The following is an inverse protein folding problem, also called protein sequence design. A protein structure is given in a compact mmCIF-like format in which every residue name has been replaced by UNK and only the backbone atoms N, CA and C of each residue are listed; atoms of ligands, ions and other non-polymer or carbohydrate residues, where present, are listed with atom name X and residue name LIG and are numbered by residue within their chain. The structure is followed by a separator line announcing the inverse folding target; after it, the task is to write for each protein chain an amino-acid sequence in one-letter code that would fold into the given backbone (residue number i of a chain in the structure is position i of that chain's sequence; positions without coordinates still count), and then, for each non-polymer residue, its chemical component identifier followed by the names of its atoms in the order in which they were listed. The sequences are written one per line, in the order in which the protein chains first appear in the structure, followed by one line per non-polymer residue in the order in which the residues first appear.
data_IF_828657758483
#
_entry.id   IF_828657758483
#
_cell.length_a   1.000
_cell.length_b   1.000
_cell.length_c   1.000
_cell.angle_alpha   90.00
_cell.angle_beta   90.00
_cell.angle_gamma   90.00
#
_symmetry.space_group_name_H-M   'P 1'
#
loop_
_entity.id
_entity.type
_entity.pdbx_description
1 polymer ?
#
# COMPACT_ATOMS: atom_id res chain seq x y z
N UNK A 1 8.88 -6.24 24.02
CA UNK A 1 7.46 -4.93 23.62
C UNK A 1 7.55 -5.16 22.14
N UNK A 2 6.13 -5.45 21.62
CA UNK A 2 5.98 -5.23 19.89
C UNK A 2 5.73 -4.04 19.83
N UNK A 3 6.04 -3.13 18.86
CA UNK A 3 6.29 -2.15 17.81
C UNK A 3 5.05 -2.32 17.12
N UNK A 4 5.00 -0.59 16.69
CA UNK A 4 3.68 -0.87 15.00
C UNK A 4 4.74 -1.66 13.87
N UNK A 5 6.30 -1.18 14.00
CA UNK A 5 6.91 -1.85 13.04
C UNK A 5 7.17 -3.06 12.83
N UNK A 6 7.05 -4.38 14.22
CA UNK A 6 7.00 -5.22 13.87
C UNK A 6 5.75 -5.94 13.76
N UNK A 7 4.70 -5.51 14.32
CA UNK A 7 3.53 -5.35 13.82
C UNK A 7 2.97 -5.68 12.61
N UNK A 8 3.16 -5.00 11.91
CA UNK A 8 3.00 -4.58 10.08
C UNK A 8 3.50 -5.46 9.41
N UNK A 9 4.91 -5.62 9.84
CA UNK A 9 5.37 -6.45 9.06
C UNK A 9 5.31 -8.15 9.42
N UNK A 10 4.73 -8.63 10.56
CA UNK A 10 4.01 -9.74 10.86
C UNK A 10 2.65 -9.76 10.08
N UNK A 11 2.17 -8.93 10.02
CA UNK A 11 0.53 -9.08 9.02
C UNK A 11 1.03 -8.74 7.76
N UNK A 12 1.79 -8.04 7.03
CA UNK A 12 2.22 -7.99 5.81
C UNK A 12 2.57 -9.47 5.04
N UNK A 13 3.79 -10.13 6.11
CA UNK A 13 3.99 -11.75 6.04
C UNK A 13 2.10 -12.75 5.75
N UNK A 14 1.87 -12.04 6.75
CA UNK A 14 0.17 -13.08 6.89
C UNK A 14 -0.45 -13.20 6.13
N UNK A 15 -0.55 -11.81 5.75
CA UNK A 15 -1.29 -11.32 4.02
C UNK A 15 -0.72 -11.63 2.59
N UNK A 16 0.74 -12.04 2.36
CA UNK A 16 1.34 -12.71 1.73
C UNK A 16 1.26 -13.90 1.66
N UNK A 17 1.14 -14.81 2.69
CA UNK A 17 0.91 -16.34 2.90
C UNK A 17 -1.38 -16.71 2.76
N UNK A 18 -1.83 -15.58 2.78
CA UNK A 18 -3.15 -15.48 2.71
C UNK A 18 -3.22 -15.33 0.85
N UNK A 19 -2.47 -14.98 0.65
CA UNK A 19 -2.62 -14.52 -1.70
C UNK A 19 -2.23 -15.98 -1.94
N UNK A 20 -1.60 -16.62 -1.41
CA UNK A 20 -1.02 -17.65 -1.52
C UNK A 20 -2.46 -19.12 -2.16
N UNK A 21 -3.37 -18.94 -1.58
CA UNK A 21 -4.30 -19.23 -1.33
C UNK A 21 -5.45 -18.79 -1.99
N UNK A 22 -5.10 -17.73 -3.18
CA UNK A 22 -6.45 -16.92 -3.41
C UNK A 22 -7.06 -17.73 -5.12
N UNK A 23 -6.29 -19.00 -5.80
CA UNK A 23 -6.91 -19.08 -6.95
C UNK A 23 -7.93 -20.36 -5.90
N UNK A 24 -7.73 -20.75 -4.79
CA UNK A 24 -9.12 -21.83 -4.33
C UNK A 24 -9.84 -21.40 -2.81
N UNK A 25 -10.91 -20.98 -2.84
CA UNK A 25 -12.38 -21.35 -2.07
C UNK A 25 -12.21 -22.28 -0.95
N UNK A 26 -11.26 -22.50 -0.36
CA UNK A 26 -11.06 -24.00 0.36
C UNK A 26 -11.06 -23.03 1.92
N UNK A 27 -12.14 -23.73 2.67
CA UNK A 27 -12.32 -23.60 4.41
C UNK A 27 -10.92 -23.02 4.98
N UNK A 28 -9.55 -23.89 4.72
CA UNK A 28 -8.25 -23.02 4.82
C UNK A 28 -7.88 -21.71 4.80
N UNK A 29 -8.62 -21.21 3.50
CA UNK A 29 -7.93 -20.17 2.91
C UNK A 29 -9.33 -19.14 3.96
N UNK A 30 -10.56 -19.55 3.93
CA UNK A 30 -11.28 -18.25 4.84
C UNK A 30 -11.11 -18.12 6.08
N UNK A 31 -10.27 -19.54 7.12
CA UNK A 31 -10.34 -19.27 8.69
C UNK A 31 -8.82 -18.51 8.44
N UNK A 32 -8.22 -18.15 7.71
CA UNK A 32 -6.68 -17.93 7.53
C UNK A 32 -7.42 -16.52 7.04
N UNK A 33 -8.34 -15.89 6.33
CA UNK A 33 -8.63 -14.49 6.14
C UNK A 33 -8.94 -13.83 7.42
N UNK A 34 -9.95 -14.68 7.73
CA UNK A 34 -10.35 -14.58 9.52
C UNK A 34 -9.45 -14.15 10.46
N UNK A 35 -8.25 -14.36 10.70
CA UNK A 35 -7.41 -14.54 11.52
C UNK A 35 -6.54 -13.19 11.06
N UNK A 36 -6.28 -13.10 9.68
CA UNK A 36 -5.83 -11.91 9.41
C UNK A 36 -6.57 -10.47 9.66
N UNK A 37 -8.00 -10.61 9.94
CA UNK A 37 -8.93 -9.84 9.70
C UNK A 37 -8.65 -9.22 11.61
N UNK A 38 -8.98 -10.36 12.41
CA UNK A 38 -8.87 -10.24 13.77
C UNK A 38 -7.36 -9.97 14.52
N UNK A 39 -6.25 -9.96 13.71
CA UNK A 39 -4.77 -9.34 13.70
C UNK A 39 -4.78 -7.66 13.40
N UNK A 40 -5.64 -7.46 12.30
CA UNK A 40 -5.92 -6.54 12.15
C UNK A 40 -6.51 -5.38 13.18
N UNK A 41 -7.93 -5.88 13.12
CA UNK A 41 -8.34 -5.20 14.55
C UNK A 41 -7.31 -5.06 15.44
N UNK A 42 -7.01 -6.24 15.81
CA UNK A 42 -6.12 -5.93 17.40
C UNK A 42 -4.71 -5.22 17.29
N UNK A 43 -4.19 -5.07 16.00
CA UNK A 43 -2.82 -4.01 16.09
C UNK A 43 -3.40 -2.84 16.20
N UNK A 44 -4.96 -2.18 14.92
CA UNK A 44 -5.13 -1.27 14.95
C UNK A 44 -5.61 -0.60 16.66
N UNK A 45 -6.51 -1.68 17.43
CA UNK A 45 -6.66 -0.86 18.46
C UNK A 45 -5.57 -1.11 19.52
N UNK A 46 -4.35 -2.02 19.65
CA UNK A 46 -3.55 -1.74 20.40
C UNK A 46 -2.34 -0.21 20.30
N UNK A 47 -2.28 0.27 18.90
CA UNK A 47 -1.60 1.43 18.58
C UNK A 47 -2.79 2.43 17.76
N UNK A 48 -3.71 2.53 18.16
CA UNK A 48 -4.65 3.50 18.09
C UNK A 48 -4.58 4.93 18.39
N UNK A 49 -3.44 5.03 19.33
CA UNK A 49 -2.91 6.13 19.87
C UNK A 49 -1.99 7.09 19.18
N UNK A 50 -1.16 5.76 18.65
CA UNK A 50 0.16 5.88 17.55
C UNK A 50 -0.55 6.70 15.81
N UNK A 51 -1.64 5.77 15.97
CA UNK A 51 -2.20 6.20 14.37
C UNK A 51 -3.00 7.18 14.41
N UNK A 52 -3.75 7.63 15.30
CA UNK A 52 -4.38 8.89 15.55
C UNK A 52 -3.63 9.94 15.52
N UNK A 53 -2.38 9.93 16.54
CA UNK A 53 -1.23 11.32 16.37
C UNK A 53 -0.50 11.17 15.20
N UNK A 54 -0.54 10.23 14.14
CA UNK A 54 -0.11 10.45 12.94
C UNK A 54 -1.34 11.26 11.73
N UNK A 55 -2.60 10.90 12.09
CA UNK A 55 -3.68 11.45 11.49
C UNK A 55 -3.27 13.18 11.88
N UNK A 56 -3.27 13.78 12.96
CA UNK A 56 -3.12 15.04 13.54
C UNK A 56 -1.72 15.63 12.84
N UNK A 57 -1.07 14.88 12.50
CA UNK A 57 0.57 15.42 12.21
C UNK A 57 0.00 16.08 10.59
N UNK A 58 0.57 17.53 10.42
CA UNK A 58 0.40 18.48 9.57
C UNK A 58 1.43 18.44 8.80
N UNK A 59 1.62 19.41 7.80
CA UNK A 59 2.93 19.40 6.98
C UNK A 59 3.04 20.99 7.71
N UNK A 60 2.66 21.43 8.55
CA UNK A 60 3.39 22.35 9.28
C UNK A 60 4.19 21.72 10.50
N UNK A 61 3.68 20.41 10.85
CA UNK A 61 5.16 19.90 11.75
C UNK A 61 6.03 19.70 11.68
N UNK A 62 7.01 20.08 12.63
CA UNK A 62 8.20 19.53 12.19
C UNK A 62 8.79 18.74 11.76
N UNK A 63 9.57 18.40 10.74
CA UNK A 63 9.79 16.71 10.66
C UNK A 63 11.78 16.90 11.25
N UNK A 64 12.23 17.56 12.28
CA UNK A 64 13.55 17.47 12.45
C UNK A 64 13.39 16.68 13.23
N UNK A 65 12.70 16.02 14.14
CA UNK A 65 12.55 15.17 15.05
C UNK A 65 12.33 13.77 14.63
N UNK A 66 13.05 13.24 14.81
CA UNK A 66 13.28 11.66 14.33
C UNK A 66 12.16 10.86 14.18
N UNK A 67 10.78 10.89 15.59
CA UNK A 67 9.72 10.55 15.95
C UNK A 67 8.82 10.55 14.41
N UNK A 68 9.02 11.86 14.01
CA UNK A 68 7.64 12.73 13.15
C UNK A 68 8.01 11.43 11.72
N UNK A 69 8.64 11.61 11.03
CA UNK A 69 9.16 11.04 9.70
C UNK A 69 8.68 9.58 9.91
N UNK A 70 9.49 8.71 10.99
CA UNK A 70 9.47 7.25 11.21
C UNK A 70 7.93 6.99 11.68
N UNK A 71 6.72 7.97 12.37
CA UNK A 71 5.53 7.73 12.29
C UNK A 71 4.78 7.86 11.30
N UNK A 72 5.12 8.65 10.26
CA UNK A 72 4.27 9.07 9.23
C UNK A 72 4.47 8.38 8.30
N UNK A 73 6.07 7.63 8.46
CA UNK A 73 6.59 6.14 7.37
C UNK A 73 5.74 4.80 8.37
N UNK A 74 5.53 4.29 9.67
CA UNK A 74 5.20 2.76 10.10
C UNK A 74 3.42 3.39 9.65
N UNK A 75 2.92 4.23 9.80
CA UNK A 75 1.25 4.27 9.37
C UNK A 75 0.97 4.01 8.32
N UNK A 76 1.70 4.70 7.16
CA UNK A 76 1.59 4.23 5.78
C UNK A 76 1.91 2.66 5.70
N UNK A 77 2.93 2.37 5.83
CA UNK A 77 3.17 0.97 5.58
C UNK A 77 2.20 0.12 6.41
N UNK A 78 1.33 0.38 7.46
CA UNK A 78 0.63 -0.50 8.38
C UNK A 78 -0.50 -0.09 7.31
N UNK A 79 -1.44 0.89 6.93
CA UNK A 79 -2.71 1.21 5.97
C UNK A 79 -2.79 0.73 4.53
N UNK A 80 -0.80 0.41 3.84
CA UNK A 80 -0.73 -0.18 2.61
C UNK A 80 -0.83 -2.05 2.86
N UNK A 81 -0.91 -2.42 4.32
CA UNK A 81 -1.04 -4.28 4.34
C UNK A 81 -2.53 -4.11 4.26
N UNK A 82 -3.29 -3.27 5.22
CA UNK A 82 -5.10 -3.39 5.25
C UNK A 82 -5.25 -3.48 3.84
N UNK A 83 -4.59 -2.22 3.00
CA UNK A 83 -5.24 -2.53 1.50
C UNK A 83 -4.96 -3.36 0.60
N UNK A 84 -3.68 -3.89 0.65
CA UNK A 84 -3.36 -5.30 0.37
C UNK A 84 -4.22 -6.51 0.35
N UNK A 85 -4.66 -6.80 1.81
CA UNK A 85 -5.65 -7.55 2.48
C UNK A 85 -7.06 -7.57 1.99
N UNK A 86 -7.30 -6.21 2.07
CA UNK A 86 -8.94 -5.84 1.33
C UNK A 86 -9.02 -6.39 0.07
N UNK A 87 -7.90 -5.86 -0.66
CA UNK A 87 -7.30 -6.32 -2.21
C UNK A 87 -7.97 -7.54 -2.43
N UNK A 88 -7.35 -8.59 -1.73
CA UNK A 88 -7.14 -10.13 -1.78
C UNK A 88 -9.00 -10.54 -1.20
N UNK A 89 -9.89 -9.37 -0.40
CA UNK A 89 -10.85 -10.13 0.05
C UNK A 89 -11.86 -9.90 -1.08
N UNK A 90 -11.98 -8.74 -1.54
CA UNK A 90 -12.75 -7.83 -2.59
C UNK A 90 -12.62 -8.40 -3.78
N UNK A 91 -11.78 -9.19 -4.42
CA UNK A 91 -11.67 -9.68 -5.79
C UNK A 91 -11.35 -8.74 -6.84
N UNK A 92 -12.31 -8.89 -7.80
CA UNK A 92 -12.33 -8.22 -9.15
C UNK A 92 -13.00 -6.81 -9.06
N UNK A 93 -13.93 -6.99 -8.37
CA UNK A 93 -14.24 -5.46 -7.72
C UNK A 93 -13.71 -4.03 -7.46
N UNK A 94 -14.01 -3.21 -8.17
CA UNK A 94 -13.37 -2.02 -7.93
C UNK A 94 -14.09 -0.64 -7.08
N UNK A 95 -15.26 -1.54 -6.46
CA UNK A 95 -16.01 -0.88 -5.32
C UNK A 95 -14.89 -0.77 -4.17
N UNK A 96 -15.07 0.32 -3.69
CA UNK A 96 -13.88 0.53 -2.45
C UNK A 96 -15.29 0.43 -0.99
N UNK A 97 -14.69 0.26 -0.15
CA UNK A 97 -15.43 0.15 1.33
C UNK A 97 -14.74 1.22 2.08
N UNK A 98 -15.36 1.20 2.67
CA UNK A 98 -14.83 2.72 3.37
C UNK A 98 -13.78 2.61 4.52
N UNK A 99 -13.35 1.15 4.91
CA UNK A 99 -11.62 1.08 5.33
C UNK A 99 -10.60 1.12 3.87
N UNK A 100 -10.92 0.67 2.83
CA UNK A 100 -10.15 1.13 1.53
C UNK A 100 -10.12 2.44 1.59
N UNK A 101 -11.36 3.38 1.50
CA UNK A 101 -11.37 4.64 1.42
C UNK A 101 -10.03 5.57 2.17
N UNK A 102 -10.30 5.16 3.71
CA UNK A 102 -9.95 5.44 4.75
C UNK A 102 -8.17 5.30 4.62
N UNK A 103 -7.70 3.78 4.20
CA UNK A 103 -6.46 3.79 4.04
C UNK A 103 -6.07 4.45 2.77
N UNK A 104 -6.62 4.73 1.75
CA UNK A 104 -5.90 5.55 0.51
C UNK A 104 -5.63 6.99 1.08
N UNK A 105 -6.78 7.84 1.89
CA UNK A 105 -6.65 8.40 2.44
C UNK A 105 -5.32 8.64 3.42
N UNK A 106 -5.25 8.09 4.06
CA UNK A 106 -3.58 8.28 5.33
C UNK A 106 -2.59 7.71 4.36
N UNK A 107 -3.05 6.77 3.25
CA UNK A 107 -1.37 6.85 2.84
C UNK A 107 -0.93 8.02 1.92
N UNK A 108 -2.20 8.73 1.06
CA UNK A 108 -1.71 9.72 0.44
C UNK A 108 -1.34 11.29 1.16
N UNK A 109 -2.22 11.39 2.38
CA UNK A 109 -2.28 12.55 3.31
C UNK A 109 -0.60 12.70 3.73
N UNK A 110 -0.09 11.10 3.96
CA UNK A 110 0.95 11.28 5.21
C UNK A 110 2.01 11.62 3.71
N UNK A 111 1.86 10.65 2.50
CA UNK A 111 2.84 10.46 1.49
C UNK A 111 3.10 12.27 0.81
N UNK A 112 1.98 12.99 0.72
CA UNK A 112 2.19 14.47 0.12
C UNK A 112 3.11 15.41 1.52
N UNK A 113 3.03 14.76 2.49
CA UNK A 113 3.45 15.85 3.78
C UNK A 113 4.98 15.13 3.44
N UNK A 114 5.61 13.79 3.59
CA UNK A 114 6.88 13.45 3.30
C UNK A 114 7.42 14.01 2.22
N UNK A 115 6.93 14.07 0.86
CA UNK A 115 7.45 14.70 -0.11
C UNK A 115 8.07 15.84 -0.16
N UNK A 116 6.97 17.00 0.53
CA UNK A 116 7.09 18.05 0.89
C UNK A 116 8.59 17.92 1.87
N UNK A 117 8.60 17.39 2.64
CA UNK A 117 10.11 17.49 3.26
C UNK A 117 11.49 17.09 2.61
N UNK A 118 11.20 15.35 2.31
CA UNK A 118 12.31 15.07 1.40
C UNK A 118 12.87 14.63 0.16
N UNK A 119 11.15 14.80 -0.53
CA UNK A 119 11.66 15.14 -2.18
C UNK A 119 10.98 13.65 -2.26
N UNK A 120 11.75 13.14 -3.21
CA UNK A 120 12.25 11.51 -4.29
C UNK A 120 12.87 10.58 -2.78
N UNK A 121 13.52 10.80 -1.94
CA UNK A 121 13.72 9.94 -1.09
C UNK A 121 12.89 9.23 -0.24
N UNK A 122 12.09 10.23 -0.63
CA UNK A 122 11.16 9.83 1.11
C UNK A 122 10.18 8.78 -0.15
N UNK A 123 9.51 9.36 -1.54
CA UNK A 123 9.09 8.66 -2.28
C UNK A 123 9.41 7.08 -2.33
N UNK A 124 10.98 6.70 -2.23
CA UNK A 124 11.80 5.28 -2.31
C UNK A 124 11.43 4.89 -0.71
N UNK A 125 11.23 5.17 0.02
CA UNK A 125 11.03 4.68 1.36
C UNK A 125 9.62 4.58 1.24
N UNK A 126 8.45 4.98 0.93
CA UNK A 126 7.34 4.31 0.56
C UNK A 126 6.88 4.05 -0.36
N UNK A 127 7.60 3.66 -1.90
CA UNK A 127 6.96 3.19 -3.01
C UNK A 127 6.29 1.86 -2.64
N UNK A 128 6.83 0.90 -2.08
CA UNK A 128 5.25 -0.05 -1.56
C UNK A 128 4.08 0.71 -1.29
N UNK A 129 3.63 1.54 -0.75
CA UNK A 129 2.67 2.03 0.14
C UNK A 129 1.97 3.03 -1.51
N UNK A 130 2.93 3.57 -2.51
CA UNK A 130 2.41 3.97 -3.07
C UNK A 130 2.11 3.30 -4.53
N UNK A 131 2.60 2.09 -4.89
CA UNK A 131 1.97 0.94 -5.33
C UNK A 131 0.64 0.70 -5.13
N UNK A 132 0.59 0.38 -4.06
CA UNK A 132 -0.60 -0.25 -3.87
C UNK A 132 -2.08 0.95 -3.82
N UNK A 133 -1.73 2.58 -4.01
CA UNK A 133 -2.10 3.16 -3.88
C UNK A 133 -2.69 3.56 -5.49
N UNK A 134 -1.63 3.50 -6.53
CA UNK A 134 -1.76 3.41 -7.58
C UNK A 134 -2.99 2.19 -8.39
N UNK A 135 -3.02 0.48 -7.44
CA UNK A 135 -3.20 -0.46 -8.18
C UNK A 135 -5.12 0.06 -7.79
N UNK A 136 -5.42 0.00 -6.74
CA UNK A 136 -6.35 0.58 -5.60
C UNK A 136 -7.16 2.26 -5.93
N UNK A 137 -6.59 2.96 -6.23
CA UNK A 137 -7.71 4.14 -6.23
C UNK A 137 -8.67 4.16 -7.65
N UNK A 138 -9.75 5.06 -7.15
CA UNK A 138 -9.74 5.29 -8.54
C UNK A 138 -10.14 6.51 -8.75
N UNK A 139 -9.09 7.79 -7.95
CA UNK A 139 -9.76 8.97 -8.09
C UNK A 139 -7.92 9.53 -9.07
N UNK A 140 -8.45 10.12 -10.33
CA UNK A 140 -7.37 10.38 -10.98
C UNK A 140 -6.42 11.36 -10.67
N UNK A 141 -6.20 12.16 -9.79
CA UNK A 141 -5.60 12.99 -9.39
C UNK A 141 -4.73 12.63 -8.29
N UNK A 142 -5.06 11.43 -7.80
CA UNK A 142 -4.39 10.47 -6.86
C UNK A 142 -3.32 9.48 -7.88
N UNK A 143 -3.79 8.98 -8.69
CA UNK A 143 -3.21 7.83 -9.92
C UNK A 143 -2.58 8.77 -10.54
N UNK A 144 -2.69 10.20 -11.23
CA UNK A 144 -1.28 10.76 -11.73
C UNK A 144 -0.58 11.23 -10.69
N UNK A 145 -0.57 11.86 -9.74
CA UNK A 145 0.66 12.03 -9.07
C UNK A 145 1.00 11.06 -8.23
N UNK A 146 0.88 9.95 -8.37
CA UNK A 146 1.72 8.71 -7.89
C UNK A 146 1.95 7.86 -8.87
N UNK A 147 1.96 7.91 -10.19
CA UNK A 147 2.10 7.46 -11.52
C UNK A 147 3.53 8.53 -11.74
N UNK A 148 3.55 9.81 -11.43
CA UNK A 148 4.63 10.91 -11.44
C UNK A 148 5.60 10.60 -10.53
N UNK A 149 5.43 10.24 -9.31
CA UNK A 149 6.37 9.88 -8.32
C UNK A 149 7.58 8.99 -8.74
N UNK A 150 6.50 7.58 -9.36
CA UNK A 150 7.33 6.57 -9.75
C UNK A 150 8.35 6.98 -10.98
N UNK A 151 7.30 7.78 -11.78
CA UNK A 151 8.31 8.22 -13.03
C UNK A 151 9.61 9.21 -12.74
N UNK A 152 9.52 9.58 -11.67
CA UNK A 152 10.75 10.25 -10.61
C UNK A 152 11.60 9.78 -10.27
N UNK A 153 11.53 8.45 -9.43
CA UNK A 153 11.71 7.41 -8.70
C UNK A 153 12.62 6.44 -9.74
N UNK A 154 12.33 6.29 -10.59
CA UNK A 154 12.73 5.39 -11.55
C UNK A 154 13.86 5.57 -11.88
N UNK A 155 15.10 6.42 -11.76
CA UNK A 155 16.52 6.68 -12.32
C UNK A 155 17.07 5.80 -10.59
N UNK A 156 16.13 5.92 -9.46
CA UNK A 156 17.15 5.32 -8.51
C UNK A 156 17.52 3.66 -8.37
N UNK A 157 16.81 3.32 -9.34
CA UNK A 157 16.74 2.00 -10.02
C UNK A 157 15.99 1.18 -10.73
N UNK A 158 16.71 -0.16 -10.95
CA UNK A 158 15.85 -1.00 -12.39
C UNK A 158 14.36 -1.35 -11.62
N UNK A 159 14.31 -1.73 -10.25
CA UNK A 159 13.09 -2.27 -9.85
C UNK A 159 11.95 -1.22 -9.82
N UNK A 160 12.32 0.15 -9.34
CA UNK A 160 11.50 1.11 -9.96
C UNK A 160 11.38 2.00 -10.82
N UNK A 161 11.83 1.25 -12.01
CA UNK A 161 11.50 1.48 -13.50
C UNK A 161 10.49 0.60 -13.73
N UNK A 162 10.86 -0.79 -13.46
CA UNK A 162 9.74 -1.48 -14.13
C UNK A 162 8.71 -1.96 -13.39
N UNK A 163 8.74 -1.03 -11.68
CA UNK A 163 7.62 -1.37 -11.21
C UNK A 163 6.71 0.44 -11.64
N UNK A 164 7.57 1.04 -12.66
CA UNK A 164 6.57 1.89 -13.50
C UNK A 164 5.88 1.82 -14.62
N UNK A 165 6.85 0.71 -15.04
CA UNK A 165 6.22 0.12 -16.43
C UNK A 165 4.81 -0.67 -16.02
N UNK A 166 5.14 -1.58 -15.11
CA UNK A 166 3.94 -2.36 -14.58
C UNK A 166 3.03 -1.23 -14.35
N UNK A 167 3.31 -0.44 -13.53
CA UNK A 167 1.47 0.14 -13.30
C UNK A 167 1.27 1.13 -14.28
N UNK A 168 1.82 1.57 -15.01
CA UNK A 168 1.31 2.08 -15.89
C UNK A 168 0.37 1.35 -17.21
N UNK A 169 0.72 -0.33 -17.14
CA UNK A 169 0.07 -1.03 -18.03
C UNK A 169 -1.20 -1.44 -17.07
N UNK A 170 -1.19 -1.76 -15.79
CA UNK A 170 -1.99 -2.53 -14.93
C UNK A 170 -3.54 -0.88 -14.89
N UNK A 171 -2.95 0.25 -14.55
CA UNK A 171 -3.77 1.19 -14.54
C UNK A 171 -4.52 1.25 -15.42
N UNK A 172 -3.81 1.56 -16.70
CA UNK A 172 -4.75 1.50 -18.21
C UNK A 172 -5.24 0.38 -18.41
N UNK A 173 -4.83 -1.23 -17.97
CA UNK A 173 -5.78 -1.86 -18.06
C UNK A 173 -7.22 -2.28 -17.13
N UNK A 174 -7.09 -1.85 -16.09
CA UNK A 174 -8.15 -1.49 -15.19
C UNK A 174 -8.99 -0.79 -15.47
N UNK A 175 -8.53 0.29 -15.94
CA UNK A 175 -9.45 1.84 -16.49
C UNK A 175 -10.14 1.45 -17.75
N UNK A 176 -9.44 0.23 -18.41
CA UNK A 176 -10.40 -0.12 -19.53
C UNK A 176 -10.99 -1.49 -19.93
N UNK A 177 -10.98 -1.97 -18.63
CA UNK A 177 -12.54 -2.93 -17.96
C UNK A 177 -13.10 -2.75 -17.43
N UNK A 178 -12.83 -1.60 -16.18
CA UNK A 178 -13.75 -1.37 -15.19
C UNK A 178 -13.53 -2.36 -13.95
N UNK A 179 -12.48 -2.74 -13.97
CA UNK A 179 -12.50 -4.11 -12.90
C UNK A 179 -11.16 -4.09 -12.63
N UNK A 180 -10.92 -4.88 -11.15
CA UNK A 180 -9.20 -4.94 -10.95
C UNK A 180 -8.47 -5.96 -11.49
N UNK A 181 -7.33 -5.95 -11.61
CA UNK A 181 -6.83 -7.30 -12.37
C UNK A 181 -6.15 -7.79 -11.07
N UNK A 182 -5.86 -8.99 -11.82
CA UNK A 182 -5.25 -10.00 -10.85
C UNK A 182 -3.69 -9.81 -11.21
N UNK A 183 -2.82 -9.22 -10.41
CA UNK A 183 -1.42 -8.33 -10.30
C UNK A 183 -0.62 -9.44 -10.52
N UNK A 184 -0.26 -10.84 -10.36
CA UNK A 184 -0.14 -11.64 -10.02
C UNK A 184 -0.07 -12.47 -11.39
N UNK A 185 -1.24 -12.67 -11.98
CA UNK A 185 -0.90 -13.04 -13.24
C UNK A 185 -0.31 -11.73 -14.20
N UNK A 186 -0.40 -10.30 -14.14
CA UNK A 186 0.16 -9.80 -14.67
C UNK A 186 1.52 -9.80 -14.67
N UNK A 187 2.36 -10.43 -13.55
CA UNK A 187 3.48 -10.10 -13.18
C UNK A 187 4.24 -11.09 -13.91
N UNK A 188 4.01 -11.96 -15.06
CA UNK A 188 4.03 -13.50 -16.03
C UNK A 188 5.99 -12.63 -15.94
N UNK A 189 7.15 -13.85 -15.64
CA UNK A 189 8.26 -13.81 -16.20
C UNK A 189 8.47 -13.19 -17.79
N UNK A 190 8.91 -12.08 -18.19
CA UNK A 190 8.56 -11.77 -19.66
C UNK A 190 8.72 -10.55 -20.17
N UNK A 191 7.70 -9.72 -19.50
CA UNK A 191 7.11 -8.17 -19.65
C UNK A 191 7.52 -7.00 -19.53
N UNK A 192 8.35 -7.72 -17.78
CA UNK A 192 8.10 -6.12 -17.28
C UNK A 192 9.46 -6.33 -16.21
N UNK A 193 10.01 -7.88 -16.52
CA UNK A 193 10.66 -8.47 -15.88
C UNK A 193 10.84 -9.08 -14.15
N UNK A 194 11.47 -9.52 -13.50
CA UNK A 194 10.78 -9.64 -12.04
C UNK A 194 11.38 -8.14 -11.37
N UNK A 195 10.97 -7.46 -10.38
CA UNK A 195 11.32 -6.69 -9.25
C UNK A 195 10.32 -6.69 -7.86
N UNK A 196 11.27 -5.79 -7.48
CA UNK A 196 10.89 -5.83 -5.88
C UNK A 196 10.49 -4.46 -5.27
N UNK A 197 9.74 -4.13 -4.90
CA UNK A 197 9.54 -2.62 -4.06
C UNK A 197 8.51 -2.68 -2.40
#
# INVERSE_FOLDING_TARGET
MLTLEGAYVQLRSMVAQLAKFQDAETDPATRWASHVELSVKSISNRFCDLIEVAEWLSVATDNAHRLVPNLRRVVRLFYAVILHFLRLRSGQSQSLCPQQVEALRQIMNLAFQAHKYDGEKAMVRIAWPLFMVALETNDHLHGEWVLGRFHAISQFGLNFQRAYQFLLHVVDLQSRLGERVDVRAQLQPGEFGLFVI
#
